data_IF_938044889917
#
_entry.id   IF_938044889917
#
_cell.length_a   1.000
_cell.length_b   1.000
_cell.length_c   1.000
_cell.angle_alpha   90.00
_cell.angle_beta   90.00
_cell.angle_gamma   90.00
#
_symmetry.space_group_name_H-M   'P 1'
#
loop_
_entity.id
_entity.type
_entity.pdbx_description
1 polymer ?
#
# COMPACT_ATOMS: atom_id res chain seq x y z
N UNK A 1 -18.54 -9.12 10.53
CA UNK A 1 -17.67 -9.28 10.23
C UNK A 1 -16.79 -8.61 9.02
N UNK A 2 -17.22 -8.27 8.10
CA UNK A 2 -16.99 -7.55 6.88
C UNK A 2 -16.35 -6.03 7.23
N UNK A 3 -16.98 -5.90 8.43
CA UNK A 3 -16.50 -4.20 8.77
C UNK A 3 -14.93 -4.30 9.63
N UNK A 4 -14.82 -5.60 10.04
CA UNK A 4 -13.14 -6.12 10.77
C UNK A 4 -11.95 -6.32 9.55
N UNK A 5 -12.32 -6.23 8.45
CA UNK A 5 -11.17 -7.25 7.54
C UNK A 5 -10.66 -5.36 6.77
N UNK A 6 -9.61 -5.86 6.70
CA UNK A 6 -8.52 -4.70 6.11
C UNK A 6 -8.69 -5.14 4.61
N UNK A 7 -9.13 -4.55 4.26
CA UNK A 7 -9.41 -5.07 2.54
C UNK A 7 -8.15 -3.88 1.85
N UNK A 8 -8.29 -2.76 2.52
CA UNK A 8 -6.92 -1.70 2.00
C UNK A 8 -5.62 -2.55 1.79
N UNK A 9 -5.56 -3.53 2.47
CA UNK A 9 -4.31 -4.44 2.51
C UNK A 9 -3.77 -5.21 1.03
N UNK A 10 -4.97 -5.74 0.25
CA UNK A 10 -5.09 -5.86 -1.18
C UNK A 10 -4.38 -5.22 -1.65
N UNK A 11 -4.65 -4.22 -2.17
CA UNK A 11 -3.90 -3.29 -3.21
C UNK A 11 -2.45 -2.69 -2.56
N UNK A 12 -2.30 -2.82 -1.18
CA UNK A 12 -1.10 -2.26 -0.85
C UNK A 12 -0.10 -3.22 -1.00
N UNK A 13 -0.80 -4.36 -0.86
CA UNK A 13 0.49 -5.69 -1.27
C UNK A 13 0.96 -5.70 -2.77
N UNK A 14 -0.51 -5.77 -3.47
CA UNK A 14 -0.07 -5.92 -5.21
C UNK A 14 0.86 -4.33 -5.41
N UNK A 15 0.26 -3.63 -5.22
CA UNK A 15 1.20 -1.90 -5.52
C UNK A 15 2.73 -2.32 -4.98
N UNK A 16 2.99 -3.06 -4.16
CA UNK A 16 4.49 -3.33 -3.98
C UNK A 16 5.20 -4.22 -4.82
N UNK A 17 4.25 -4.86 -5.13
CA UNK A 17 4.70 -6.23 -5.81
C UNK A 17 4.76 -5.66 -7.62
N UNK A 18 3.52 -5.25 -8.07
CA UNK A 18 3.37 -5.02 -9.37
C UNK A 18 2.90 -3.50 -9.50
N UNK A 19 2.07 -2.78 -10.21
CA UNK A 19 1.81 -1.35 -10.64
C UNK A 19 0.36 -0.81 -10.21
N UNK A 20 0.18 0.37 -10.03
CA UNK A 20 -0.60 0.88 -9.56
C UNK A 20 -2.12 0.31 -10.29
N UNK A 21 -2.01 0.35 -11.25
CA UNK A 21 -2.87 0.03 -12.09
C UNK A 21 -3.65 -1.32 -11.70
N UNK A 22 -2.87 -2.07 -11.68
CA UNK A 22 -3.42 -3.72 -11.50
C UNK A 22 -3.45 -3.66 -10.13
N UNK A 23 -3.11 -2.74 -8.91
CA UNK A 23 -3.80 -2.78 -7.46
C UNK A 23 -4.64 -2.14 -7.27
N UNK A 24 -5.35 -1.18 -8.54
CA UNK A 24 -6.67 -0.16 -8.62
C UNK A 24 -7.58 -1.54 -9.26
N UNK A 25 -7.48 -2.09 -10.23
CA UNK A 25 -8.31 -3.09 -10.76
C UNK A 25 -8.73 -4.20 -9.73
N UNK A 26 -7.80 -4.81 -8.90
CA UNK A 26 -7.77 -5.97 -8.29
C UNK A 26 -8.71 -5.47 -7.68
N UNK A 27 -8.66 -4.08 -6.74
CA UNK A 27 -9.03 -3.50 -5.73
C UNK A 27 -10.85 -3.71 -5.93
N UNK A 28 -10.98 -2.70 -6.99
CA UNK A 28 -12.07 -2.53 -7.44
C UNK A 28 -13.19 -3.92 -7.96
N UNK A 29 -12.28 -4.94 -8.46
CA UNK A 29 -12.98 -6.65 -9.00
C UNK A 29 -13.39 -7.14 -7.51
N UNK A 30 -12.48 -7.06 -6.22
CA UNK A 30 -12.29 -7.48 -4.98
C UNK A 30 -13.63 -6.47 -4.59
N UNK A 31 -13.87 -5.47 -4.69
CA UNK A 31 -14.70 -4.82 -3.83
C UNK A 31 -16.66 -5.56 -4.21
N UNK A 32 -16.58 -5.28 -6.11
CA UNK A 32 -17.51 -5.57 -6.42
C UNK A 32 -18.03 -6.83 -6.16
N UNK A 33 -17.37 -8.03 -6.67
CA UNK A 33 -16.97 -9.22 -5.68
C UNK A 33 -17.61 -9.12 -4.55
N UNK A 34 -17.19 -8.70 -3.24
CA UNK A 34 -17.46 -9.13 -1.57
C UNK A 34 -19.04 -8.24 -1.76
N UNK A 35 -19.16 -6.86 -2.51
CA UNK A 35 -20.19 -6.36 -2.14
C UNK A 35 -21.61 -6.99 -2.37
N UNK A 36 -21.65 -8.06 -3.67
CA UNK A 36 -22.80 -8.90 -3.46
C UNK A 36 -23.12 -9.70 -2.72
N UNK A 37 -22.69 -10.11 -1.53
CA UNK A 37 -22.37 -10.83 -0.26
C UNK A 37 -23.20 -9.95 0.85
N UNK A 38 -23.45 -8.49 0.70
CA UNK A 38 -23.56 -7.66 1.80
C UNK A 38 -24.98 -7.16 1.98
N UNK A 39 -25.38 -7.08 3.20
CA UNK A 39 -26.35 -6.40 3.54
C UNK A 39 -26.31 -4.68 2.85
N UNK A 40 -25.90 -4.30 3.41
CA UNK A 40 -25.28 -2.55 2.66
C UNK A 40 -24.62 -2.70 1.85
N UNK A 41 -24.60 -2.58 0.40
CA UNK A 41 -23.44 -2.57 -0.23
C UNK A 41 -22.96 -0.86 -0.77
N UNK A 42 -23.65 -0.18 -0.62
CA UNK A 42 -23.19 1.08 -0.77
C UNK A 42 -22.62 1.79 -0.05
N UNK A 43 -22.75 1.44 1.26
CA UNK A 43 -21.80 1.86 2.53
C UNK A 43 -20.17 0.98 1.86
N UNK A 44 -20.55 0.19 2.05
CA UNK A 44 -19.11 -0.71 1.85
C UNK A 44 -18.10 -0.44 0.42
N UNK A 45 -18.76 -0.06 -0.81
CA UNK A 45 -18.06 0.44 -1.75
C UNK A 45 -17.43 1.74 -1.58
N UNK A 46 -18.42 2.59 -1.11
CA UNK A 46 -17.77 4.12 -0.84
C UNK A 46 -16.38 3.95 0.02
N UNK A 47 -16.61 3.60 1.21
CA UNK A 47 -15.46 3.41 2.42
C UNK A 47 -14.15 2.40 1.59
N UNK A 48 -14.63 0.97 0.98
CA UNK A 48 -13.07 0.25 0.58
C UNK A 48 -12.58 1.20 -0.77
N UNK A 49 -13.10 1.70 -1.77
CA UNK A 49 -12.70 2.04 -2.88
C UNK A 49 -12.12 3.04 -2.80
N UNK A 50 -12.42 4.45 -1.78
CA UNK A 50 -11.83 5.59 -0.80
C UNK A 50 -10.55 5.46 -0.17
N UNK A 51 -10.42 4.40 0.40
CA UNK A 51 -9.35 3.79 1.09
C UNK A 51 -8.39 3.10 0.42
N UNK A 52 -9.15 2.21 -0.36
CA UNK A 52 -8.18 1.64 -1.64
C UNK A 52 -7.09 2.00 -2.10
N UNK A 53 -8.03 3.51 -2.96
CA UNK A 53 -7.41 4.52 -3.65
C UNK A 53 -6.23 5.49 -3.08
N UNK A 54 -6.85 6.05 -1.59
CA UNK A 54 -5.51 6.61 -0.68
C UNK A 54 -4.10 5.70 -0.65
N UNK A 55 -4.61 4.22 -0.47
CA UNK A 55 -3.41 3.47 0.13
C UNK A 55 -2.71 2.95 -1.12
N UNK A 56 -3.54 2.99 -2.50
CA UNK A 56 -2.63 3.16 -3.78
C UNK A 56 -1.58 4.48 -4.27
N UNK A 57 -2.51 5.79 -4.30
CA UNK A 57 -1.75 6.80 -4.01
C UNK A 57 -0.52 6.91 -3.01
N UNK A 58 -0.68 6.95 -1.98
CA UNK A 58 -0.09 7.03 -0.54
C UNK A 58 1.35 6.30 -0.72
N UNK A 59 1.02 5.24 -1.70
CA UNK A 59 2.38 4.29 -2.32
C UNK A 59 3.14 4.26 -3.06
N UNK A 60 2.67 5.88 -3.96
CA UNK A 60 3.16 5.90 -5.82
C UNK A 60 4.65 5.89 -5.81
N UNK A 61 5.42 6.69 -4.41
CA UNK A 61 6.73 6.42 -4.92
C UNK A 61 7.23 6.00 -3.36
N UNK A 62 7.24 4.73 -3.57
CA UNK A 62 7.62 3.51 -2.29
C UNK A 62 9.58 3.92 -2.48
N UNK A 63 10.01 4.42 -2.27
CA UNK A 63 11.00 4.53 -1.73
C UNK A 63 11.95 4.64 0.14
N UNK A 64 10.76 4.14 0.59
CA UNK A 64 11.34 3.84 2.00
C UNK A 64 9.91 2.85 2.63
N UNK A 65 10.18 1.88 3.57
CA UNK A 65 9.32 0.71 4.52
C UNK A 65 8.47 1.46 5.42
N UNK A 66 8.96 2.81 5.57
CA UNK A 66 8.23 3.34 6.61
C UNK A 66 7.22 4.43 6.16
N UNK A 67 7.28 4.18 5.47
CA UNK A 67 5.76 5.07 4.27
C UNK A 67 4.22 4.19 4.43
N UNK A 68 5.12 2.69 4.78
CA UNK A 68 3.53 1.87 5.60
C UNK A 68 2.80 2.51 6.42
N UNK A 69 3.57 2.72 7.57
CA UNK A 69 3.11 3.50 8.60
C UNK A 69 2.42 4.54 8.31
N UNK A 70 3.12 5.64 7.26
CA UNK A 70 2.23 6.76 6.81
C UNK A 70 0.99 6.52 6.19
N UNK A 71 1.26 5.25 5.62
CA UNK A 71 0.09 4.91 4.55
C UNK A 71 -1.32 4.04 5.75
N UNK A 72 -1.32 3.39 6.40
CA UNK A 72 -1.68 3.08 7.78
C UNK A 72 -2.81 4.10 8.13
N UNK A 73 -2.12 5.12 8.96
CA UNK A 73 -2.85 6.07 9.25
C UNK A 73 -3.75 7.29 8.14
N UNK A 74 -3.24 7.43 7.09
CA UNK A 74 -4.04 7.73 6.39
C UNK A 74 -5.49 7.38 5.64
N UNK A 75 -5.00 6.03 5.99
CA UNK A 75 -6.29 5.07 5.53
C UNK A 75 -6.83 5.12 6.61
N UNK A 76 -6.56 5.01 8.08
CA UNK A 76 -7.14 5.48 9.02
C UNK A 76 -8.68 6.63 8.91
N UNK A 77 -7.60 7.67 8.82
CA UNK A 77 -8.44 8.96 8.32
C UNK A 77 -9.22 9.09 7.72
N UNK A 78 -8.88 8.20 6.71
CA UNK A 78 -9.96 8.01 4.71
C UNK A 78 -10.65 7.53 5.51
N UNK A 79 -11.12 6.87 6.14
CA UNK A 79 -12.29 6.05 6.71
C UNK A 79 -13.23 6.70 7.69
N UNK A 80 -12.51 7.45 8.51
CA UNK A 80 -13.16 8.16 9.66
C UNK A 80 -13.66 9.49 9.07
N UNK A 81 -13.26 10.05 7.93
CA UNK A 81 -13.59 11.07 7.23
C UNK A 81 -14.90 10.76 6.26
N UNK A 82 -14.62 9.92 5.41
CA UNK A 82 -15.57 8.97 4.35
C UNK A 82 -17.10 8.54 5.55
N UNK A 83 -16.83 7.77 6.41
CA UNK A 83 -17.76 7.09 6.97
C UNK A 83 -18.76 8.41 7.84
N UNK A 84 -17.54 9.88 9.02
CA UNK A 84 -18.45 10.84 9.15
C UNK A 84 -19.18 11.81 8.13
N UNK A 85 -19.18 11.85 6.51
CA UNK A 85 -19.54 12.55 5.83
C UNK A 85 -20.63 11.49 5.43
N UNK A 86 -20.57 10.71 5.39
CA UNK A 86 -21.94 9.23 5.12
C UNK A 86 -23.12 9.43 6.28
N UNK A 87 -22.35 9.41 7.42
CA UNK A 87 -23.64 9.69 8.44
C UNK A 87 -24.19 10.50 8.54
N UNK A 88 -23.86 11.86 8.24
CA UNK A 88 -24.51 13.27 8.01
C UNK A 88 -25.59 13.32 7.39
N UNK A 89 -24.83 12.56 5.90
CA UNK A 89 -26.51 12.39 4.83
C UNK A 89 -27.22 12.47 5.18
N UNK A 90 -26.85 10.32 6.05
CA UNK A 90 -28.15 9.75 6.28
C UNK A 90 -28.90 9.83 7.26
N UNK A 91 -28.46 10.33 8.39
CA UNK A 91 -29.10 10.64 9.81
C UNK A 91 -29.24 11.88 10.51
N UNK A 92 -28.87 12.81 9.42
CA UNK A 92 -29.15 14.49 9.58
C UNK A 92 -29.15 14.48 11.49
N UNK A 93 -28.72 14.20 12.34
CA UNK A 93 -28.03 13.97 13.45
C UNK A 93 -26.99 13.51 14.38
N UNK A 94 -26.15 14.62 14.74
CA UNK A 94 -25.02 14.32 14.64
C UNK A 94 -25.19 13.24 16.62
N UNK A 95 -26.30 13.58 17.06
CA UNK A 95 -26.10 12.90 18.96
C UNK A 95 -26.35 11.14 18.68
N UNK A 96 -26.63 10.67 17.21
CA UNK A 96 -26.46 9.39 16.92
C UNK A 96 -25.05 8.63 16.08
N UNK A 97 -24.27 9.14 16.38
CA UNK A 97 -22.98 8.89 15.60
C UNK A 97 -22.91 7.37 16.48
N UNK A 98 -22.41 6.93 15.53
CA UNK A 98 -22.11 4.92 16.26
C UNK A 98 -20.59 4.99 16.42
N UNK A 99 -20.37 5.41 17.41
CA UNK A 99 -18.66 5.53 17.99
C UNK A 99 -18.10 4.04 17.94
N UNK A 100 -18.74 2.90 17.70
CA UNK A 100 -18.08 1.73 17.62
C UNK A 100 -17.67 1.66 16.21
N UNK A 101 -17.65 2.20 15.56
CA UNK A 101 -17.37 2.00 13.71
C UNK A 101 -16.01 2.47 14.01
N UNK A 102 -15.61 3.61 14.90
CA UNK A 102 -13.91 4.29 14.19
C UNK A 102 -13.26 3.31 14.92
N UNK A 103 -13.89 2.41 16.44
CA UNK A 103 -12.68 1.28 16.49
C UNK A 103 -12.39 0.47 15.67
N UNK A 104 -13.29 -0.10 14.63
CA UNK A 104 -13.08 -1.02 13.47
C UNK A 104 -12.30 -0.12 12.78
N UNK A 105 -12.40 0.70 12.26
CA UNK A 105 -11.46 1.90 11.58
C UNK A 105 -9.84 1.45 12.16
N UNK A 106 -9.93 2.08 13.29
CA UNK A 106 -8.11 1.46 13.98
C UNK A 106 -7.84 0.13 14.07
N UNK A 107 -8.81 -0.99 14.16
CA UNK A 107 -8.59 -1.81 13.86
C UNK A 107 -7.94 -2.39 12.96
N UNK A 108 -8.62 -1.86 11.73
CA UNK A 108 -7.79 -2.04 10.32
C UNK A 108 -6.74 -1.65 10.03
N UNK A 109 -7.00 -0.30 10.45
CA UNK A 109 -5.54 0.19 10.02
C UNK A 109 -3.56 -0.58 11.00
N UNK A 110 -4.50 -0.76 12.51
CA UNK A 110 -3.27 -1.66 12.97
C UNK A 110 -3.02 -3.34 12.20
N UNK A 111 -4.18 -3.89 11.77
CA UNK A 111 -4.20 -4.61 11.01
C UNK A 111 -3.25 -4.25 9.41
N UNK A 112 -3.09 -3.51 9.00
CA UNK A 112 -3.02 -2.83 7.76
C UNK A 112 -0.87 -2.74 7.73
N UNK A 113 -0.51 -2.65 9.46
CA UNK A 113 0.68 -2.75 9.55
C UNK A 113 1.09 -3.75 9.41
N UNK A 114 0.29 -5.11 9.73
CA UNK A 114 0.83 -6.24 9.36
C UNK A 114 1.23 -6.48 8.05
N UNK A 115 0.58 -5.68 7.05
CA UNK A 115 0.94 -5.76 5.17
C UNK A 115 2.78 -5.82 5.72
N UNK A 116 3.71 -4.83 6.50
CA UNK A 116 5.22 -4.71 6.31
C UNK A 116 5.85 -6.42 6.42
N UNK A 117 5.59 -7.39 7.87
CA UNK A 117 6.22 -8.61 8.27
C UNK A 117 5.02 -9.70 7.12
N UNK A 118 4.10 -9.16 6.44
CA UNK A 118 3.32 -10.43 5.13
C UNK A 118 4.28 -9.94 4.01
N UNK A 119 4.84 -8.88 3.86
CA UNK A 119 5.69 -8.66 2.05
C UNK A 119 7.21 -9.68 3.11
N UNK A 120 7.38 -9.21 3.77
CA UNK A 120 9.10 -10.06 4.05
C UNK A 120 8.44 -11.41 4.14
N UNK A 121 7.46 -11.93 4.29
CA UNK A 121 7.59 -13.20 4.62
C UNK A 121 6.72 -13.68 2.83
N UNK A 122 6.01 -13.07 2.12
CA UNK A 122 6.13 -13.41 0.86
C UNK A 122 7.05 -13.25 -0.31
N UNK A 123 7.64 -12.21 -0.07
CA UNK A 123 9.27 -12.08 -0.66
C UNK A 123 10.38 -13.37 -0.46
N UNK A 124 10.45 -13.76 0.73
CA UNK A 124 11.26 -14.90 1.26
C UNK A 124 10.39 -16.12 0.98
N UNK A 125 9.08 -16.32 0.67
CA UNK A 125 8.62 -17.67 0.25
C UNK A 125 8.67 -17.72 -1.13
N UNK A 126 8.33 -16.78 -1.86
CA UNK A 126 8.20 -16.85 -3.51
C UNK A 126 9.70 -16.65 -4.16
N UNK A 127 10.28 -16.03 -3.38
CA UNK A 127 11.71 -15.35 -3.69
C UNK A 127 11.45 -14.41 -5.06
N UNK A 128 10.32 -13.32 -5.15
CA UNK A 128 10.21 -12.33 -5.52
C UNK A 128 10.68 -11.45 -4.90
N UNK A 129 11.65 -10.09 -5.66
CA UNK A 129 12.12 -8.52 -4.94
C UNK A 129 10.78 -7.66 -4.85
N UNK A 130 10.32 -6.95 -4.35
CA UNK A 130 9.51 -6.24 -3.99
C UNK A 130 9.96 -4.93 -4.15
N UNK A 131 9.82 -3.78 -5.14
CA UNK A 131 10.30 -2.50 -5.32
C UNK A 131 10.84 -2.23 -4.47
N UNK A 132 10.64 -1.80 -3.46
CA UNK A 132 10.94 -1.30 -1.98
C UNK A 132 12.36 -1.89 -1.83
N UNK A 133 12.54 -3.21 -1.40
CA UNK A 133 13.81 -3.66 -1.57
C UNK A 133 14.83 -3.52 -2.38
N UNK A 134 14.62 -3.19 -3.96
CA UNK A 134 15.11 -3.24 -4.80
C UNK A 134 15.90 -1.21 -4.78
N UNK A 135 14.77 -0.51 -4.37
CA UNK A 135 15.47 1.15 -3.88
C UNK A 135 15.83 0.63 -2.77
N UNK A 136 15.83 0.05 -1.23
CA UNK A 136 16.78 0.08 -0.42
C UNK A 136 18.61 -0.45 -0.61
N UNK A 137 18.06 -1.41 -1.22
CA UNK A 137 19.81 -1.86 -2.03
C UNK A 137 20.67 -1.13 -3.27
N UNK A 138 19.73 -0.12 -3.99
CA UNK A 138 20.35 0.77 -4.59
C UNK A 138 20.53 2.32 -3.91
N UNK A 139 20.41 2.45 -3.02
CA UNK A 139 20.51 3.41 -2.08
C UNK A 139 22.12 3.34 -1.94
N UNK A 140 23.01 4.17 -2.03
CA UNK A 140 24.06 4.90 -2.08
C UNK A 140 24.88 4.94 -0.64
N UNK A 141 23.56 5.10 0.28
CA UNK A 141 23.76 5.27 1.68
C UNK A 141 23.91 3.99 2.25
N UNK A 142 23.68 2.96 1.25
CA UNK A 142 24.08 1.84 2.14
C UNK A 142 25.19 1.59 2.05
N UNK A 143 25.70 0.94 3.51
CA UNK A 143 26.96 0.40 4.19
C UNK A 143 28.02 -0.23 3.09
N UNK A 144 27.47 -1.05 2.51
CA UNK A 144 27.77 -1.89 1.14
C UNK A 144 28.52 -0.72 -0.02
N UNK A 145 27.26 -0.37 -0.41
CA UNK A 145 27.44 1.00 -1.75
C UNK A 145 28.42 1.76 -1.47
N UNK A 146 28.13 2.56 0.29
CA UNK A 146 28.90 3.37 0.18
C UNK A 146 30.33 3.26 0.83
N UNK A 147 30.96 2.37 1.43
CA UNK A 147 32.17 1.07 1.11
C UNK A 147 33.16 1.26 0.25
N UNK A 148 32.23 0.80 -1.26
CA UNK A 148 32.43 0.31 -2.30
C UNK A 148 32.69 1.92 -2.91
N UNK A 149 31.96 2.95 -2.64
CA UNK A 149 32.48 4.35 -3.26
C UNK A 149 33.73 5.06 -2.65
N UNK A 150 34.09 5.10 -1.34
CA UNK A 150 34.75 5.37 -0.62
C UNK A 150 36.34 4.49 -0.99
N UNK A 151 36.24 3.24 -1.06
CA UNK A 151 37.77 1.97 -1.20
C UNK A 151 37.66 2.03 -2.71
N UNK A 152 36.76 1.71 -3.53
CA UNK A 152 37.46 1.64 -5.28
C UNK A 152 35.56 2.84 -6.34
N UNK A 153 36.39 4.16 -6.07
CA UNK A 153 35.51 4.69 -6.84
C UNK A 153 35.42 4.85 -8.19
N UNK A 154 36.44 4.17 -8.62
CA UNK A 154 36.32 4.01 -10.27
C UNK A 154 35.58 2.64 -10.88
N UNK A 155 35.60 1.89 -10.04
CA UNK A 155 34.75 0.76 -10.11
C UNK A 155 33.49 0.86 -9.89
N UNK A 156 33.06 1.86 -8.68
CA UNK A 156 31.49 1.91 -8.39
C UNK A 156 30.84 3.14 -9.62
N UNK A 157 31.70 3.56 -10.22
CA UNK A 157 31.12 4.99 -11.47
C UNK A 157 31.05 4.15 -12.57
N UNK A 158 31.66 2.94 -12.85
CA UNK A 158 31.81 2.72 -13.84
C UNK A 158 30.25 0.81 -13.56
N UNK A 159 30.26 0.40 -12.41
CA UNK A 159 29.05 -0.09 -12.60
C UNK A 159 27.86 0.43 -12.12
N UNK A 160 27.71 1.41 -12.34
CA UNK A 160 26.40 2.18 -12.27
C UNK A 160 25.66 2.41 -13.60
N UNK A 161 26.59 3.17 -14.57
CA UNK A 161 26.02 2.73 -15.90
C UNK A 161 25.58 1.81 -16.69
N UNK A 162 26.32 0.60 -16.38
CA UNK A 162 25.98 -0.58 -16.64
C UNK A 162 25.23 -1.34 -16.36
N UNK A 163 24.73 -1.20 -15.05
CA UNK A 163 23.44 -1.32 -14.57
C UNK A 163 22.28 -1.03 -15.21
N UNK A 164 21.97 0.59 -15.59
CA UNK A 164 20.87 1.26 -16.11
C UNK A 164 20.76 0.64 -17.46
N UNK A 165 21.91 0.40 -18.41
CA UNK A 165 22.50 -0.14 -19.67
C UNK A 165 21.53 -1.64 -20.02
N UNK A 166 21.82 -2.54 -18.38
CA UNK A 166 21.39 -3.68 -18.46
C UNK A 166 19.99 -3.89 -18.58
N UNK A 167 19.33 -3.05 -17.42
CA UNK A 167 17.86 -2.56 -17.42
C UNK A 167 16.81 -1.93 -18.33
N UNK A 168 17.40 -0.97 -19.10
CA UNK A 168 16.98 -0.56 -20.27
C UNK A 168 17.13 -1.16 -21.87
N UNK A 169 17.85 -2.37 -22.07
CA UNK A 169 17.76 -3.08 -22.58
C UNK A 169 16.44 -3.86 -23.61
N UNK A 170 15.51 -4.64 -22.35
CA UNK A 170 14.53 -5.42 -22.72
C UNK A 170 13.74 -4.30 -22.96
N UNK A 171 13.26 -2.71 -22.85
CA UNK A 171 12.20 -1.84 -23.91
C UNK A 171 12.22 -1.60 -24.68
N UNK A 172 13.35 -1.96 -25.42
CA UNK A 172 13.46 -1.52 -26.70
C UNK A 172 13.29 -2.83 -27.52
N UNK A 173 12.65 -3.70 -27.34
CA UNK A 173 12.73 -5.27 -28.22
C UNK A 173 11.13 -5.00 -28.37
#
# INVERSE_FOLDING_TARGET
VYKRQPYAMLPVIIRVFLDSRTAFLTQVVTILICSICLRYPHEFILLQLTAGLVAIFSLRELSQRSQLFRTAILVILTYAAVYFAFELITENDLSKLNGSMYTYFVINGVLLLFTYPLLFLVEKTFGFTSNVTLVELSNINNSLLRRMSETVPGTFQHSMPVSYTHLTLPTIA
#
